data_IF_024111630187
#
_entry.id   IF_024111630187
#
_cell.length_a   1.000
_cell.length_b   1.000
_cell.length_c   1.000
_cell.angle_alpha   90.00
_cell.angle_beta   90.00
_cell.angle_gamma   90.00
#
_symmetry.space_group_name_H-M   'P 1'
#
loop_
_entity.id
_entity.type
_entity.pdbx_description
1 polymer ?
#
# COMPACT_ATOMS: atom_id res chain seq x y z
N UNK A 1 -41.86 -5.53 -0.18
CA UNK A 1 -41.28 -4.09 0.32
C UNK A 1 -41.02 -3.35 -0.85
N UNK A 2 -41.64 -2.12 -0.86
CA UNK A 2 -42.01 -0.86 -1.83
C UNK A 2 -40.76 -0.56 -2.75
N UNK A 3 -40.74 -1.24 -3.81
CA UNK A 3 -39.86 -1.00 -4.85
C UNK A 3 -38.89 0.40 -5.14
N UNK A 4 -39.25 1.84 -4.18
CA UNK A 4 -38.60 2.76 -4.02
C UNK A 4 -37.83 2.39 -3.05
N UNK A 5 -38.03 1.31 -1.35
CA UNK A 5 -37.04 1.52 -0.43
C UNK A 5 -35.64 0.34 -1.28
N UNK A 6 -35.83 -0.55 -1.77
CA UNK A 6 -34.83 -0.90 -2.36
C UNK A 6 -33.72 -0.29 -3.70
N UNK A 7 -34.82 0.91 -4.23
CA UNK A 7 -33.65 1.80 -5.10
C UNK A 7 -33.47 2.59 -4.28
N UNK A 8 -33.61 3.28 -3.00
CA UNK A 8 -32.51 4.03 -1.87
C UNK A 8 -31.84 3.29 -1.46
N UNK A 9 -31.79 1.72 -0.92
CA UNK A 9 -30.68 1.34 -0.50
C UNK A 9 -29.86 0.88 -1.68
N UNK A 10 -30.01 0.44 -2.71
CA UNK A 10 -29.03 0.14 -3.92
C UNK A 10 -28.35 1.42 -4.18
N UNK A 11 -28.66 2.34 -4.21
CA UNK A 11 -27.97 3.53 -4.62
C UNK A 11 -26.92 4.34 -3.35
N UNK A 12 -28.06 3.84 -2.17
CA UNK A 12 -26.67 4.01 -1.17
C UNK A 12 -25.51 3.39 -0.83
N UNK A 13 -25.84 1.83 -0.91
CA UNK A 13 -24.73 1.07 -0.89
C UNK A 13 -23.88 1.65 -2.30
N UNK A 14 -23.80 1.86 -3.51
CA UNK A 14 -22.94 2.32 -4.44
C UNK A 14 -22.90 3.84 -4.27
N UNK A 15 -23.29 4.70 -3.51
CA UNK A 15 -22.82 5.71 -3.11
C UNK A 15 -21.67 5.48 -2.20
N UNK A 16 -21.67 4.51 -1.36
CA UNK A 16 -20.83 4.27 0.06
C UNK A 16 -19.65 3.32 -0.51
N UNK A 17 -19.87 2.34 -1.62
CA UNK A 17 -18.66 1.53 -2.36
C UNK A 17 -17.74 2.97 -3.00
N UNK A 18 -18.44 3.59 -3.80
CA UNK A 18 -17.77 4.69 -4.44
C UNK A 18 -16.77 5.50 -3.42
N UNK A 19 -17.54 5.60 -2.21
CA UNK A 19 -16.87 6.45 -1.32
C UNK A 19 -15.74 5.75 -0.10
N UNK A 20 -15.68 4.26 -0.60
CA UNK A 20 -14.69 3.61 0.09
C UNK A 20 -13.83 3.28 -1.15
N UNK A 21 -13.51 3.85 -2.80
CA UNK A 21 -12.96 3.15 -3.28
C UNK A 21 -11.81 3.85 -3.49
N UNK A 22 -10.84 2.95 -2.93
CA UNK A 22 -9.19 3.19 -2.76
C UNK A 22 -8.71 3.26 -4.47
N UNK A 23 -7.69 3.61 -5.21
CA UNK A 23 -6.97 4.05 -6.37
C UNK A 23 -5.50 4.11 -5.86
N UNK A 24 -4.88 3.67 -6.92
CA UNK A 24 -3.59 3.77 -6.67
C UNK A 24 -3.11 5.18 -7.91
N UNK A 25 -2.38 6.04 -7.98
CA UNK A 25 -1.88 6.79 -8.87
C UNK A 25 -0.74 7.21 -8.72
N UNK A 26 0.23 7.09 -9.96
CA UNK A 26 1.68 7.42 -9.88
C UNK A 26 1.92 9.22 -9.40
N UNK A 27 3.09 8.40 -8.54
CA UNK A 27 3.50 10.07 -8.15
C UNK A 27 4.24 10.93 -9.37
N UNK A 28 3.81 12.08 -9.91
CA UNK A 28 3.62 12.84 -10.49
C UNK A 28 4.11 14.66 -10.29
N UNK A 29 4.38 15.67 -11.12
CA UNK A 29 4.38 16.46 -10.72
C UNK A 29 3.49 17.75 -10.15
N UNK A 30 2.13 17.30 -10.51
CA UNK A 30 0.75 17.80 -10.13
C UNK A 30 0.62 17.17 -8.51
N UNK A 31 1.16 16.07 -8.02
CA UNK A 31 0.94 15.40 -6.75
C UNK A 31 1.67 15.02 -6.22
N UNK A 32 2.59 15.14 -6.11
CA UNK A 32 3.95 15.13 -5.21
C UNK A 32 3.99 15.82 -3.82
N UNK A 33 4.22 17.00 -4.04
CA UNK A 33 3.77 17.87 -2.61
C UNK A 33 2.65 17.35 -1.75
N UNK A 34 1.26 16.39 -2.73
CA UNK A 34 0.47 15.55 -1.34
C UNK A 34 1.37 14.93 -0.64
N UNK A 35 2.01 13.82 -1.44
CA UNK A 35 2.82 12.98 -0.60
C UNK A 35 3.51 13.51 0.34
N UNK A 36 4.26 14.66 0.00
CA UNK A 36 5.05 15.37 1.07
C UNK A 36 4.38 15.72 2.48
N UNK A 37 3.28 16.22 2.40
CA UNK A 37 1.89 16.64 3.16
C UNK A 37 1.61 15.21 4.02
N UNK A 38 2.14 14.20 3.51
CA UNK A 38 1.49 12.84 4.38
C UNK A 38 2.03 13.09 5.46
N UNK A 39 1.64 12.84 7.01
CA UNK A 39 2.04 12.68 8.26
C UNK A 39 2.21 10.69 8.49
N UNK A 40 3.46 10.66 9.41
CA UNK A 40 3.36 9.20 9.83
C UNK A 40 2.56 9.60 11.50
N UNK A 41 1.94 8.74 11.97
CA UNK A 41 1.89 8.85 13.58
C UNK A 41 3.17 8.98 14.38
N UNK A 42 3.56 9.28 15.32
CA UNK A 42 4.82 9.47 16.13
C UNK A 42 5.41 8.36 16.09
N UNK A 43 4.71 7.28 16.89
CA UNK A 43 4.52 5.73 16.94
C UNK A 43 5.35 4.90 15.99
N UNK A 44 5.16 5.52 14.64
CA UNK A 44 5.29 4.62 13.39
C UNK A 44 6.69 5.48 12.64
N UNK A 45 7.03 6.52 13.27
CA UNK A 45 7.68 7.25 12.52
C UNK A 45 9.04 6.48 12.56
N UNK A 46 9.55 5.18 13.32
CA UNK A 46 10.39 4.38 13.18
C UNK A 46 10.57 3.32 12.42
N UNK A 47 9.39 3.07 12.08
CA UNK A 47 8.41 1.92 10.84
C UNK A 47 8.86 2.10 9.45
N UNK A 48 8.83 2.80 9.03
CA UNK A 48 8.61 3.63 7.39
C UNK A 48 9.13 5.00 7.11
N UNK A 49 9.99 4.59 5.98
CA UNK A 49 10.30 5.95 5.42
C UNK A 49 8.88 6.91 5.46
N UNK A 50 9.23 8.88 5.97
CA UNK A 50 8.60 9.38 5.32
C UNK A 50 8.88 9.56 3.45
N UNK A 51 7.42 9.56 2.77
CA UNK A 51 7.32 9.79 1.23
C UNK A 51 8.91 10.59 0.25
N UNK A 52 9.14 11.45 1.20
CA UNK A 52 9.74 12.00 0.96
C UNK A 52 11.43 11.72 0.74
N UNK A 53 11.74 10.98 1.54
CA UNK A 53 12.68 9.92 1.37
C UNK A 53 12.64 8.70 0.52
N UNK A 54 11.35 8.01 0.33
CA UNK A 54 11.01 7.03 -0.59
C UNK A 54 11.34 7.46 -1.69
N UNK A 55 10.65 8.82 -1.94
CA UNK A 55 10.70 9.19 -3.45
C UNK A 55 12.30 9.23 -4.26
N UNK A 56 12.90 10.04 -3.16
CA UNK A 56 14.45 10.05 -3.24
C UNK A 56 15.43 8.82 -3.51
N UNK A 57 14.88 8.08 -2.86
CA UNK A 57 15.13 6.01 -3.24
C UNK A 57 14.50 5.89 -4.71
N UNK A 58 13.33 6.38 -4.93
CA UNK A 58 13.36 5.77 -6.36
C UNK A 58 13.25 6.70 -7.70
N UNK A 59 14.16 7.70 -7.46
CA UNK A 59 14.44 7.79 -8.37
C UNK A 59 15.52 7.21 -8.60
N UNK A 60 16.41 6.75 -7.08
CA UNK A 60 17.86 6.13 -7.58
C UNK A 60 18.03 5.11 -8.45
N UNK A 61 16.22 3.91 -8.14
CA UNK A 61 15.42 2.66 -8.68
C UNK A 61 14.67 3.19 -9.51
N UNK A 62 14.53 4.02 -10.53
CA UNK A 62 13.78 4.69 -11.13
C UNK A 62 13.39 3.50 -12.26
N UNK A 63 14.35 2.38 -12.50
CA UNK A 63 14.16 1.61 -14.08
C UNK A 63 13.12 0.04 -12.99
N UNK A 64 13.63 0.01 -11.83
CA UNK A 64 12.91 -1.12 -11.09
C UNK A 64 11.54 -1.02 -10.34
N UNK A 65 11.55 0.81 -9.83
CA UNK A 65 10.69 0.38 -8.63
C UNK A 65 9.44 1.59 -9.28
N UNK A 66 7.98 1.91 -8.49
CA UNK A 66 7.27 2.23 -9.00
C UNK A 66 6.20 3.15 -7.85
N UNK A 67 6.37 4.17 -7.07
CA UNK A 67 6.04 4.52 -6.35
C UNK A 67 4.52 5.21 -6.54
N UNK A 68 3.60 4.90 -5.91
CA UNK A 68 2.18 5.78 -5.79
C UNK A 68 1.48 6.41 -4.66
N UNK A 69 0.58 7.50 -4.98
CA UNK A 69 -0.50 7.83 -3.92
C UNK A 69 -1.61 7.13 -4.11
N UNK A 70 -1.72 6.88 -2.96
CA UNK A 70 -3.11 5.95 -2.24
C UNK A 70 -4.02 7.33 -1.83
N UNK A 71 -4.90 6.82 -2.81
CA UNK A 71 -6.78 7.65 -3.20
C UNK A 71 -7.52 7.68 -2.41
N UNK A 72 -8.57 7.98 -1.73
CA UNK A 72 -9.64 7.68 -1.81
C UNK A 72 -10.56 9.37 -2.48
N UNK A 73 -11.06 8.53 -3.32
CA UNK A 73 -11.48 9.73 -4.11
C UNK A 73 -10.62 11.04 -5.14
N UNK A 74 -10.54 12.05 -4.68
CA UNK A 74 -9.50 13.07 -5.18
C UNK A 74 -8.49 13.33 -3.97
N UNK A 75 -8.62 12.43 -2.80
CA UNK A 75 -7.88 12.79 -1.63
C UNK A 75 -6.59 11.77 -1.49
N UNK A 76 -5.22 12.17 -1.47
CA UNK A 76 -4.44 11.49 -1.11
C UNK A 76 -4.77 10.99 0.07
N UNK A 77 -4.76 9.60 0.61
CA UNK A 77 -4.41 9.39 1.96
C UNK A 77 -3.12 8.34 2.65
N UNK A 78 -2.81 8.22 1.53
CA UNK A 78 -1.81 7.63 1.51
C UNK A 78 -0.50 7.33 0.83
N UNK A 79 0.79 6.89 0.76
CA UNK A 79 1.88 6.24 -0.02
C UNK A 79 2.43 5.05 0.07
N UNK A 80 2.61 4.57 -1.35
CA UNK A 80 3.16 2.96 -1.38
C UNK A 80 4.61 2.92 -2.90
N UNK A 81 5.08 2.62 -2.01
CA UNK A 81 6.20 1.73 -3.31
C UNK A 81 6.85 0.10 -3.34
N UNK A 82 6.10 0.03 -4.56
CA UNK A 82 6.62 -1.04 -5.19
C UNK A 82 8.16 -1.19 -5.96
N UNK A 83 8.79 -2.10 -5.78
CA UNK A 83 9.65 -2.39 -6.47
C UNK A 83 10.09 -3.83 -6.75
N UNK A 84 10.91 -4.09 -7.77
CA UNK A 84 11.15 -5.48 -8.14
C UNK A 84 12.68 -5.82 -8.51
N UNK A 85 13.09 -7.00 -7.77
CA UNK A 85 14.34 -7.13 -7.32
C UNK A 85 14.53 -7.63 -9.03
N UNK A 86 15.50 -7.19 -9.56
CA UNK A 86 15.98 -8.04 -11.14
C UNK A 86 17.24 -9.87 -10.75
N UNK A 87 17.87 -9.24 -9.92
CA UNK A 87 18.97 -10.01 -9.02
C UNK A 87 18.26 -11.42 -8.42
N UNK A 88 17.52 -10.94 -7.33
CA UNK A 88 16.16 -12.46 -6.96
C UNK A 88 14.83 -11.83 -7.67
N UNK A 89 14.87 -12.81 -8.52
CA UNK A 89 12.69 -12.14 -9.36
C UNK A 89 12.01 -11.80 -8.36
N UNK A 90 11.92 -10.93 -7.74
CA UNK A 90 10.83 -10.88 -6.61
C UNK A 90 10.39 -9.31 -6.60
N UNK A 91 9.05 -9.21 -6.31
CA UNK A 91 8.49 -7.83 -6.03
C UNK A 91 8.13 -7.81 -4.38
N UNK A 92 8.95 -6.82 -4.24
CA UNK A 92 8.71 -6.05 -3.01
C UNK A 92 7.63 -5.22 -2.73
N UNK A 93 7.04 -4.67 -1.58
CA UNK A 93 6.17 -3.54 -1.07
C UNK A 93 7.10 -3.18 -0.10
N UNK A 94 7.93 -2.20 -0.86
CA UNK A 94 8.98 -1.45 -0.23
C UNK A 94 8.51 -0.77 1.00
N UNK A 95 7.58 0.30 0.69
CA UNK A 95 7.15 1.24 1.80
C UNK A 95 6.03 1.51 1.40
N UNK A 96 5.00 1.06 2.26
CA UNK A 96 3.35 1.56 2.52
C UNK A 96 2.96 2.73 3.77
N UNK A 97 2.37 3.46 3.68
CA UNK A 97 1.91 4.25 5.08
C UNK A 97 0.52 4.87 4.39
N UNK A 98 -0.30 4.86 5.55
CA UNK A 98 -1.61 5.66 5.69
C UNK A 98 -1.45 7.09 6.49
N UNK A 99 -1.78 8.21 6.51
CA UNK A 99 -2.21 9.18 6.79
C UNK A 99 -2.12 9.01 8.21
N UNK A 100 -1.74 9.94 8.98
CA UNK A 100 -2.26 9.73 10.52
C UNK A 100 -3.80 9.59 10.91
N UNK A 101 -4.31 10.90 10.25
CA UNK A 101 -5.96 11.76 10.17
C UNK A 101 -6.79 10.59 9.37
N UNK A 102 -6.28 9.52 8.24
CA UNK A 102 -6.63 8.34 7.33
C UNK A 102 -7.07 7.42 8.07
N UNK A 103 -6.06 6.95 9.19
CA UNK A 103 -6.11 5.32 9.57
C UNK A 103 -7.45 5.23 10.29
N UNK A 104 -7.73 3.64 10.56
CA UNK A 104 -8.71 3.26 11.05
C UNK A 104 -9.92 2.67 10.40
N UNK A 105 -9.71 3.56 8.92
CA UNK A 105 -10.40 3.43 7.76
C UNK A 105 -10.26 2.33 7.23
N UNK A 106 -10.01 1.28 7.56
CA UNK A 106 -9.43 0.34 6.71
C UNK A 106 -8.99 0.45 4.94
N UNK A 107 -8.48 1.56 5.03
CA UNK A 107 -8.12 2.03 3.92
C UNK A 107 -6.46 1.25 3.59
N UNK A 108 -5.58 1.00 4.31
CA UNK A 108 -4.65 0.18 4.13
C UNK A 108 -5.10 -1.00 3.56
N UNK A 109 -6.32 -2.15 4.10
CA UNK A 109 -6.75 -3.34 3.61
C UNK A 109 -6.70 -3.01 2.26
N UNK A 110 -7.70 -1.68 1.65
CA UNK A 110 -8.17 -1.67 0.32
C UNK A 110 -6.80 -1.22 -0.46
N UNK A 111 -5.66 -0.59 0.24
CA UNK A 111 -4.48 -0.15 -0.97
C UNK A 111 -3.86 -1.30 -1.01
N UNK A 112 -3.54 -2.41 -0.06
CA UNK A 112 -2.63 -3.64 0.09
C UNK A 112 -3.30 -4.34 -0.77
N UNK A 113 -5.04 -4.63 -1.17
CA UNK A 113 -5.45 -5.18 -2.14
C UNK A 113 -5.06 -4.55 -3.75
N UNK A 114 -5.09 -3.39 -4.04
CA UNK A 114 -4.75 -2.70 -5.52
C UNK A 114 -3.20 -3.03 -5.22
N UNK A 115 -2.05 -3.11 -4.63
CA UNK A 115 -0.85 -3.20 -4.59
C UNK A 115 -0.72 -4.37 -5.32
N UNK A 116 -1.53 -5.74 -4.35
CA UNK A 116 -1.62 -6.64 -5.11
C UNK A 116 -1.69 -7.11 -6.07
N UNK A 117 -2.85 -6.64 -6.82
CA UNK A 117 -3.60 -6.29 -7.77
C UNK A 117 -2.79 -6.04 -9.22
N UNK A 118 -1.95 -4.57 -8.84
CA UNK A 118 -0.91 -4.27 -9.71
C UNK A 118 0.22 -5.02 -9.96
N UNK A 119 0.49 -5.53 -8.91
CA UNK A 119 1.66 -6.47 -9.10
C UNK A 119 1.91 -7.87 -9.82
N UNK A 120 0.42 -8.33 -10.09
CA UNK A 120 -0.21 -9.44 -10.37
C UNK A 120 -0.39 -8.83 -11.90
N UNK A 121 0.10 -7.69 -12.42
CA UNK A 121 -0.10 -7.83 -14.04
C UNK A 121 1.43 -7.43 -14.39
N UNK A 122 2.58 -7.76 -13.11
CA UNK A 122 3.97 -8.19 -13.60
C UNK A 122 4.77 -7.08 -14.18
N UNK A 123 4.37 -5.41 -13.97
CA UNK A 123 4.65 -4.64 -14.85
C UNK A 123 6.46 -4.08 -14.65
N UNK A 124 6.94 -5.49 -14.18
CA UNK A 124 8.83 -5.08 -14.30
C UNK A 124 9.32 -6.15 -14.95
N UNK A 125 8.50 -7.63 -14.43
CA UNK A 125 9.15 -8.88 -14.49
C UNK A 125 8.11 -10.01 -14.03
N UNK A 126 8.36 -11.49 -14.64
CA UNK A 126 7.60 -12.48 -14.07
C UNK A 126 8.37 -12.64 -12.59
N UNK A 127 7.32 -13.14 -11.68
CA UNK A 127 7.45 -13.16 -9.93
C UNK A 127 6.57 -14.43 -9.55
N UNK A 128 6.93 -15.17 -8.81
CA UNK A 128 6.21 -16.14 -8.21
C UNK A 128 5.87 -15.57 -6.84
N UNK A 129 6.21 -14.91 -6.24
CA UNK A 129 6.14 -13.99 -4.83
C UNK A 129 6.23 -12.91 -4.65
N UNK A 130 5.63 -12.11 -4.03
CA UNK A 130 6.27 -11.07 -3.30
C UNK A 130 6.41 -11.05 -1.92
N UNK A 131 7.68 -9.95 -1.79
CA UNK A 131 8.19 -9.76 -0.13
C UNK A 131 8.10 -8.72 0.20
N UNK A 132 8.14 -8.91 1.64
CA UNK A 132 8.56 -7.53 2.29
C UNK A 132 8.75 -7.82 3.58
N UNK A 133 9.67 -6.64 4.35
CA UNK A 133 10.04 -6.76 5.47
C UNK A 133 9.16 -5.73 6.46
N UNK A 134 9.15 -5.93 7.39
CA UNK A 134 8.07 -5.47 9.03
C UNK A 134 8.88 -5.30 10.07
N UNK A 135 8.59 -4.50 10.38
CA UNK A 135 9.52 -4.59 12.14
C UNK A 135 8.33 -5.17 12.90
N UNK A 136 9.10 -5.89 13.97
CA UNK A 136 8.35 -6.52 14.57
C UNK A 136 7.13 -6.27 15.89
N UNK A 137 7.98 -4.51 16.27
CA UNK A 137 6.89 -4.05 17.09
C UNK A 137 5.48 -3.86 16.35
N UNK A 138 5.80 -3.58 15.07
CA UNK A 138 4.20 -2.87 13.72
C UNK A 138 3.18 -3.79 14.15
N UNK A 139 2.63 -4.12 15.07
CA UNK A 139 1.33 -5.13 15.09
C UNK A 139 0.71 -4.88 14.30
N UNK A 140 0.51 -3.41 14.05
CA UNK A 140 -1.24 -3.21 12.93
C UNK A 140 -0.63 -3.32 11.67
N UNK A 141 0.37 -3.35 11.11
CA UNK A 141 1.37 -3.48 9.79
C UNK A 141 1.16 -5.68 9.71
N UNK A 142 1.59 -6.13 10.77
CA UNK A 142 2.22 -7.67 10.85
C UNK A 142 0.20 -8.05 10.65
N UNK A 143 -0.68 -7.87 11.33
CA UNK A 143 -1.85 -8.37 11.08
C UNK A 143 -2.54 -8.06 9.66
N UNK A 144 -2.00 -6.72 9.35
CA UNK A 144 -2.43 -6.52 7.98
C UNK A 144 -2.05 -7.64 6.61
N UNK A 145 -1.20 -7.72 6.89
CA UNK A 145 -0.05 -8.52 5.76
C UNK A 145 0.00 -10.08 6.41
N UNK A 146 -0.33 -10.50 7.04
CA UNK A 146 -0.97 -12.01 7.81
C UNK A 146 -2.28 -11.87 7.08
N UNK A 147 -3.50 -11.09 7.51
CA UNK A 147 -4.54 -11.15 7.01
C UNK A 147 -4.81 -11.37 5.71
N UNK A 148 -3.73 -10.58 4.68
CA UNK A 148 -3.89 -10.70 3.18
C UNK A 148 -3.03 -11.88 2.55
N UNK A 149 -2.33 -12.94 3.58
CA UNK A 149 -2.03 -14.19 3.55
C UNK A 149 -0.47 -14.14 3.62
N UNK A 150 -0.15 -12.80 3.70
CA UNK A 150 1.67 -13.09 4.12
C UNK A 150 1.89 -14.09 5.11
N UNK A 151 3.17 -14.49 4.75
CA UNK A 151 3.78 -15.69 5.97
C UNK A 151 5.22 -15.27 6.21
N UNK A 152 5.83 -15.66 7.38
CA UNK A 152 7.48 -15.32 7.73
C UNK A 152 8.46 -15.95 6.37
N UNK A 153 8.95 -15.50 5.94
CA UNK A 153 9.87 -15.69 5.01
C UNK A 153 10.75 -16.66 5.67
N UNK A 154 11.38 -16.60 6.49
CA UNK A 154 12.40 -17.05 7.60
C UNK A 154 13.99 -16.42 7.50
N UNK A 155 13.78 -15.42 6.91
CA UNK A 155 14.87 -13.88 7.11
C UNK A 155 14.20 -13.08 8.16
N UNK A 156 15.18 -12.91 9.28
CA UNK A 156 14.50 -11.91 10.04
C UNK A 156 16.18 -11.72 10.65
N UNK A 157 15.72 -10.71 11.46
CA UNK A 157 16.61 -9.56 11.99
C UNK A 157 16.45 -9.14 13.49
N UNK A 158 16.66 -8.58 14.19
CA UNK A 158 16.60 -8.38 15.48
C UNK A 158 15.68 -7.53 15.76
N UNK A 159 14.93 -6.38 14.67
CA UNK A 159 14.17 -5.61 14.34
C UNK A 159 13.37 -5.69 13.80
N UNK A 160 13.38 -6.66 12.12
CA UNK A 160 12.67 -7.15 11.69
C UNK A 160 12.04 -8.92 11.13
N UNK A 161 10.94 -8.54 10.57
CA UNK A 161 10.14 -9.97 10.05
C UNK A 161 10.40 -9.92 8.89
N UNK A 162 10.78 -10.48 7.74
CA UNK A 162 10.40 -10.94 6.64
C UNK A 162 9.35 -11.95 6.47
N UNK A 163 8.44 -11.12 5.42
CA UNK A 163 7.42 -11.72 4.94
C UNK A 163 6.88 -12.13 3.88
N UNK A 164 6.25 -12.82 3.26
CA UNK A 164 6.13 -13.49 1.87
C UNK A 164 5.04 -14.12 1.47
N UNK A 165 4.14 -13.49 0.50
CA UNK A 165 3.15 -14.29 -0.48
C UNK A 165 3.36 -14.88 -2.23
N UNK A 166 2.69 -16.45 -2.08
CA UNK A 166 3.11 -16.81 -3.30
C UNK A 166 2.16 -16.28 -3.84
N UNK A 167 2.53 -15.93 -5.50
CA UNK A 167 1.25 -15.80 -6.05
C UNK A 167 1.63 -16.78 -7.40
#
# INVERSE_FOLDING_TARGET
MPQKVLYYEKRHKEYMEQRMEISLRPITEDNFIDAFNLKLAREQERFVSHPIRSLAQAYVYREQCQPFGIYQGERMVGYVMVIYDYDVPEYDVWHMMIDEAQQGKGYGKAALAQVLAYIGQKPFGDSGRIALTCNRDNAKALALYRAAGFAPSGNEDEDEIGLVLNI
#
